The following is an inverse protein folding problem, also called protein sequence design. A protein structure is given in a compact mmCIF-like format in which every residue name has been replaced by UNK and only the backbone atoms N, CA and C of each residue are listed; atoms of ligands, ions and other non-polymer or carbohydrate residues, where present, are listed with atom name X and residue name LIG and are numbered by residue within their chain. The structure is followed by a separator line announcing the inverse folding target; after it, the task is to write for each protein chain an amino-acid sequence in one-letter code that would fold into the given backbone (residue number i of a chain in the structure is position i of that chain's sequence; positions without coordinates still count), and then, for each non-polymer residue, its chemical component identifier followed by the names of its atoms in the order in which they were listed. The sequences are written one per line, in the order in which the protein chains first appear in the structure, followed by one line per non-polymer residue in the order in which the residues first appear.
data_IF_691374479253
#
_entry.id   IF_691374479253
#
_cell.length_a   1.000
_cell.length_b   1.000
_cell.length_c   1.000
_cell.angle_alpha   90.00
_cell.angle_beta   90.00
_cell.angle_gamma   90.00
#
_symmetry.space_group_name_H-M   'P 1'
#
loop_
_entity.id
_entity.type
_entity.pdbx_description
1 polymer ?
#
# COMPACT_ATOMS: atom_id res chain seq x y z
N UNK A 1 -1.16 17.59 -5.04
CA UNK A 1 -0.69 18.80 -5.51
C UNK A 1 -0.91 19.68 -6.40
N UNK A 2 -2.08 19.61 -7.42
CA UNK A 2 -2.92 20.27 -8.27
C UNK A 2 -4.09 20.87 -7.26
N UNK A 3 -4.26 20.49 -6.54
CA UNK A 3 -5.75 20.93 -5.70
C UNK A 3 -6.90 20.13 -6.48
N UNK A 4 -6.95 19.48 -7.77
CA UNK A 4 -8.21 19.08 -7.96
C UNK A 4 -8.79 17.62 -7.36
N UNK A 5 -9.74 17.86 -7.10
CA UNK A 5 -10.82 17.11 -6.26
C UNK A 5 -12.15 16.19 -6.88
N UNK A 6 -11.95 14.99 -6.98
CA UNK A 6 -12.90 14.17 -7.64
C UNK A 6 -12.78 12.69 -8.30
N UNK A 7 -13.29 12.26 -9.29
CA UNK A 7 -13.44 10.92 -9.73
C UNK A 7 -12.78 10.99 -11.27
N UNK A 8 -12.24 10.14 -11.50
CA UNK A 8 -12.14 9.68 -12.98
C UNK A 8 -13.56 9.15 -13.26
N UNK A 9 -14.58 9.08 -14.66
CA UNK A 9 -13.88 10.59 -15.65
C UNK A 9 -14.89 11.58 -15.22
N UNK A 10 -15.41 11.67 -14.12
CA UNK A 10 -16.79 12.25 -13.45
C UNK A 10 -16.16 14.03 -13.16
N UNK A 11 -14.97 13.64 -13.18
CA UNK A 11 -14.15 15.02 -12.62
C UNK A 11 -13.84 15.75 -14.25
N UNK A 12 -13.90 15.21 -15.06
CA UNK A 12 -13.26 15.89 -16.51
C UNK A 12 -14.56 16.65 -17.12
N UNK A 13 -15.86 16.21 -16.51
CA UNK A 13 -17.33 17.37 -16.54
C UNK A 13 -17.41 18.41 -15.86
N UNK A 14 -16.42 18.65 -14.81
CA UNK A 14 -16.45 19.59 -14.24
C UNK A 14 -16.20 20.92 -14.90
N UNK A 15 -17.23 22.56 -15.27
CA UNK A 15 -17.28 23.29 -15.54
C UNK A 15 -15.91 24.28 -15.17
N UNK A 16 -14.81 24.28 -13.97
CA UNK A 16 -14.22 25.02 -13.64
C UNK A 16 -12.65 24.47 -13.76
N UNK A 17 -12.23 23.09 -13.52
CA UNK A 17 -11.39 22.03 -13.57
C UNK A 17 -11.36 21.02 -14.26
N UNK A 18 -12.54 20.66 -15.47
CA UNK A 18 -12.54 19.51 -15.81
C UNK A 18 -10.76 19.38 -16.85
N UNK A 19 -11.26 20.83 -18.12
CA UNK A 19 -10.02 20.53 -18.85
C UNK A 19 -8.71 20.70 -18.33
N UNK A 20 -8.32 21.12 -17.05
CA UNK A 20 -6.92 21.33 -16.49
C UNK A 20 -6.79 19.39 -15.97
N UNK A 21 -7.94 18.82 -15.30
CA UNK A 21 -8.10 17.47 -14.71
C UNK A 21 -7.72 16.40 -16.00
N UNK A 22 -8.44 16.86 -17.15
CA UNK A 22 -7.94 15.93 -18.45
C UNK A 22 -6.60 16.16 -19.10
N UNK A 23 -6.17 17.15 -19.03
CA UNK A 23 -4.57 17.34 -19.44
C UNK A 23 -4.09 16.98 -18.41
N UNK A 24 -4.10 16.71 -17.25
CA UNK A 24 -3.48 16.50 -16.43
C UNK A 24 -2.99 14.94 -16.64
N UNK A 25 -4.38 14.19 -16.66
CA UNK A 25 -4.87 12.65 -16.63
C UNK A 25 -3.48 12.21 -17.97
N UNK A 26 -4.14 13.19 -18.79
CA UNK A 26 -3.32 12.34 -20.29
C UNK A 26 -1.57 12.49 -20.22
N UNK A 27 -1.08 13.70 -19.73
CA UNK A 27 0.52 13.77 -19.24
C UNK A 27 0.60 12.28 -18.23
N UNK A 28 -0.44 12.10 -16.96
CA UNK A 28 0.04 11.30 -16.49
C UNK A 28 -0.46 9.84 -16.81
N UNK A 29 -0.68 9.46 -18.30
CA UNK A 29 -0.87 8.47 -18.99
C UNK A 29 0.35 8.34 -19.87
N UNK A 30 1.45 9.20 -20.56
CA UNK A 30 1.96 9.44 -21.33
C UNK A 30 2.87 9.32 -20.44
N UNK A 31 3.41 9.77 -18.96
CA UNK A 31 4.36 9.48 -18.37
C UNK A 31 4.74 7.97 -17.98
N UNK A 32 3.22 7.73 -17.59
CA UNK A 32 3.17 5.72 -17.08
C UNK A 32 3.86 5.60 -18.20
N UNK A 33 2.86 5.49 -19.40
CA UNK A 33 3.86 4.56 -21.14
C UNK A 33 5.20 4.74 -20.83
N UNK A 34 6.04 5.76 -20.95
CA UNK A 34 7.59 5.95 -20.85
C UNK A 34 8.05 5.50 -19.69
N UNK A 35 7.92 5.57 -18.20
CA UNK A 35 8.00 4.89 -17.37
C UNK A 35 8.80 3.78 -17.47
N UNK A 36 7.56 2.73 -18.15
CA UNK A 36 6.99 1.58 -18.71
C UNK A 36 8.63 1.25 -19.47
N UNK A 37 8.00 1.39 -21.32
CA UNK A 37 8.76 1.25 -21.94
C UNK A 37 10.28 1.26 -21.88
N UNK A 38 10.68 2.77 -21.54
CA UNK A 38 12.38 3.25 -20.84
C UNK A 38 12.84 2.19 -19.30
N UNK A 39 11.80 1.48 -19.02
CA UNK A 39 12.20 1.05 -17.56
C UNK A 39 12.88 1.88 -16.54
N UNK A 40 12.23 3.03 -16.43
CA UNK A 40 12.79 3.96 -16.06
C UNK A 40 12.76 4.37 -14.33
N UNK A 41 11.53 3.26 -13.79
CA UNK A 41 11.42 3.05 -12.45
C UNK A 41 11.67 1.59 -12.06
N UNK A 42 12.11 1.45 -11.22
CA UNK A 42 11.69 0.06 -10.89
C UNK A 42 10.68 -0.46 -9.32
N UNK A 43 10.31 -1.28 -9.31
CA UNK A 43 9.71 -1.70 -8.18
C UNK A 43 9.51 -2.66 -7.78
N UNK A 44 10.12 -2.58 -6.16
CA UNK A 44 10.90 -3.96 -5.62
C UNK A 44 9.75 -4.06 -4.22
N UNK A 45 9.91 -5.32 -3.75
CA UNK A 45 9.34 -5.77 -2.16
C UNK A 45 9.70 -7.35 -1.79
N UNK A 46 9.60 -6.87 -0.75
CA UNK A 46 9.96 -8.86 0.16
C UNK A 46 8.54 -9.01 0.64
N UNK A 47 8.36 -10.03 1.03
CA UNK A 47 7.20 -10.36 1.83
C UNK A 47 7.38 -11.87 2.47
N UNK A 48 6.46 -11.99 3.71
CA UNK A 48 7.20 -13.33 4.47
C UNK A 48 5.80 -13.62 5.39
N UNK A 49 6.04 -14.64 5.73
CA UNK A 49 5.14 -14.87 6.91
C UNK A 49 5.68 -15.72 8.11
N UNK A 50 5.41 -15.04 9.29
CA UNK A 50 5.81 -15.28 10.62
C UNK A 50 5.07 -15.94 11.73
N UNK A 51 5.60 -17.21 12.25
CA UNK A 51 5.19 -17.35 13.81
C UNK A 51 4.83 -15.67 14.80
N UNK A 52 3.79 -15.63 15.09
CA UNK A 52 3.52 -14.83 16.11
C UNK A 52 2.57 -15.04 17.53
N UNK A 53 2.83 -14.15 18.05
CA UNK A 53 1.74 -14.52 19.37
C UNK A 53 1.19 -12.97 19.96
N UNK A 54 0.26 -12.93 20.61
CA UNK A 54 -0.38 -11.76 21.82
C UNK A 54 0.10 -11.73 23.15
N UNK A 55 0.99 -10.99 23.25
CA UNK A 55 1.06 -10.72 24.49
C UNK A 55 0.56 -9.34 25.68
N UNK A 56 -0.32 -9.24 26.03
CA UNK A 56 -1.14 -7.85 25.67
C UNK A 56 -1.28 -7.21 25.32
N UNK A 57 -0.99 -6.35 24.86
CA UNK A 57 -1.40 -5.25 23.62
C UNK A 57 0.04 -5.01 22.78
N UNK A 58 1.25 -6.08 22.98
CA UNK A 58 2.19 -6.69 22.40
C UNK A 58 1.95 -7.72 21.23
N UNK A 59 2.41 -7.35 20.08
CA UNK A 59 2.68 -8.76 19.42
C UNK A 59 4.39 -9.31 19.15
N UNK A 60 4.60 -10.75 19.91
CA UNK A 60 5.84 -11.03 19.54
C UNK A 60 5.64 -11.68 17.91
N UNK A 61 7.04 -11.69 17.10
CA UNK A 61 7.08 -12.49 16.47
C UNK A 61 8.21 -12.63 15.81
N UNK A 62 8.42 -14.37 15.23
CA UNK A 62 9.59 -15.02 15.51
C UNK A 62 9.86 -15.08 14.18
N UNK A 63 11.17 -14.07 14.43
CA UNK A 63 12.32 -13.96 13.03
C UNK A 63 13.05 -15.01 12.73
N UNK A 64 13.85 -14.62 11.80
CA UNK A 64 14.97 -15.43 11.79
C UNK A 64 15.94 -15.91 12.59
N UNK A 65 16.22 -17.26 12.42
CA UNK A 65 17.14 -18.13 13.74
C UNK A 65 16.62 -17.84 15.38
N UNK A 66 15.28 -17.95 15.12
CA UNK A 66 14.29 -18.02 16.37
C UNK A 66 14.54 -16.46 17.25
N UNK A 67 15.08 -15.66 16.64
CA UNK A 67 14.94 -14.48 17.10
C UNK A 67 13.88 -13.74 17.26
N UNK A 68 12.96 -13.17 18.70
CA UNK A 68 11.79 -12.57 18.97
C UNK A 68 11.66 -10.50 18.92
N UNK A 69 10.79 -10.67 18.19
CA UNK A 69 10.93 -9.37 17.23
C UNK A 69 9.39 -8.89 18.32
N UNK A 70 9.51 -8.15 19.30
CA UNK A 70 8.16 -7.45 19.95
C UNK A 70 7.58 -6.20 19.62
N UNK A 71 6.97 -5.87 18.45
CA UNK A 71 5.80 -5.40 17.96
C UNK A 71 5.14 -5.08 19.00
N UNK A 72 4.65 -3.56 19.60
CA UNK A 72 4.09 -2.87 20.59
C UNK A 72 2.62 -2.08 19.51
N UNK A 73 1.85 -2.67 19.79
CA UNK A 73 0.18 -2.21 19.24
C UNK A 73 -0.44 -0.81 20.10
N UNK A 74 -0.45 0.00 19.62
CA UNK A 74 -1.49 0.95 20.37
C UNK A 74 -3.13 0.46 20.25
N UNK A 75 -3.39 -0.13 21.30
CA UNK A 75 -5.05 0.05 21.72
C UNK A 75 -5.56 1.18 21.77
N UNK A 76 -7.04 1.46 20.56
CA UNK A 76 -7.70 2.25 20.84
C UNK A 76 -8.57 3.47 21.34
N UNK A 77 -7.73 4.69 21.88
CA UNK A 77 -8.16 5.22 22.90
C UNK A 77 -9.66 6.43 22.81
N UNK A 78 -10.30 5.97 21.35
CA UNK A 78 -11.48 6.14 21.36
C UNK A 78 -12.82 6.05 22.50
N UNK A 79 -13.27 7.33 22.71
CA UNK A 79 -14.72 6.63 23.84
C UNK A 79 -15.81 5.56 23.39
N UNK A 80 -15.55 4.85 23.81
CA UNK A 80 -16.76 3.54 22.98
C UNK A 80 -17.23 3.59 24.29
N UNK A 81 -19.08 3.76 23.45
CA UNK A 81 -19.91 3.62 23.64
C UNK A 81 -20.45 1.90 24.57
N UNK A 82 -20.23 0.78 23.85
CA UNK A 82 -20.57 -0.23 24.07
C UNK A 82 -19.75 -1.47 23.69
N UNK A 83 -18.34 -1.25 23.38
CA UNK A 83 -17.44 -2.27 22.49
C UNK A 83 -15.53 -2.54 23.24
N UNK A 84 -15.45 -3.16 23.50
CA UNK A 84 -14.13 -2.71 24.09
C UNK A 84 -13.54 -2.50 23.04
N UNK A 85 -12.18 -1.58 23.78
CA UNK A 85 -11.36 -0.57 22.98
C UNK A 85 -10.52 -1.96 22.19
N UNK A 86 -10.06 -1.72 20.59
CA UNK A 86 -9.52 -2.75 20.02
C UNK A 86 -8.50 -2.24 19.60
N UNK A 87 -7.43 -3.60 19.92
CA UNK A 87 -6.16 -3.40 19.96
C UNK A 87 -5.46 -4.92 18.50
N UNK A 88 -4.48 -4.29 17.59
CA UNK A 88 -4.64 -5.30 16.76
C UNK A 88 -3.83 -6.73 16.87
N UNK A 89 -3.07 -6.41 18.06
CA UNK A 89 -3.03 -7.63 19.16
C UNK A 89 -3.60 -8.80 19.59
N UNK A 90 -5.14 -7.89 19.36
CA UNK A 90 -6.21 -8.61 19.43
C UNK A 90 -6.74 -10.15 18.44
N UNK A 91 -6.53 -9.86 17.50
CA UNK A 91 -6.40 -10.58 16.08
C UNK A 91 -5.20 -11.58 15.91
N UNK A 92 -4.29 -11.77 17.34
CA UNK A 92 -3.41 -12.95 17.06
C UNK A 92 -3.33 -13.65 18.36
N UNK A 93 -3.62 -14.77 18.26
CA UNK A 93 -3.45 -15.90 19.37
C UNK A 93 -2.79 -15.24 20.27
N UNK A 94 -3.31 -15.38 21.78
CA UNK A 94 -2.69 -15.27 23.17
C UNK A 94 -1.61 -16.22 23.24
N UNK A 95 -0.34 -16.01 23.52
CA UNK A 95 0.71 -16.64 24.30
C UNK A 95 0.15 -18.05 24.88
N UNK A 96 -0.74 -17.67 25.95
CA UNK A 96 -0.82 -18.66 26.67
C UNK A 96 -2.26 -19.31 26.42
N UNK A 97 -2.92 -19.66 25.46
CA UNK A 97 -3.54 -20.23 24.19
C UNK A 97 -2.99 -21.67 24.04
N UNK A 98 -1.99 -21.58 23.91
CA UNK A 98 -1.19 -23.04 23.67
C UNK A 98 -1.01 -23.48 22.06
N UNK A 99 -1.41 -22.28 21.07
CA UNK A 99 -1.45 -22.44 19.91
C UNK A 99 -0.97 -21.01 19.21
N UNK A 100 -0.05 -21.62 17.94
CA UNK A 100 0.76 -20.53 17.43
C UNK A 100 -0.26 -19.72 15.94
N UNK A 101 0.67 -18.70 16.02
CA UNK A 101 -0.60 -18.01 15.19
C UNK A 101 0.19 -17.47 14.16
N UNK A 102 -0.02 -16.48 13.18
CA UNK A 102 0.92 -16.03 12.22
C UNK A 102 0.45 -14.60 11.89
N UNK A 103 1.73 -14.03 11.44
CA UNK A 103 1.42 -12.31 10.99
C UNK A 103 2.15 -12.51 9.17
N UNK A 104 2.00 -11.83 8.29
CA UNK A 104 2.01 -11.59 7.15
C UNK A 104 2.83 -10.27 7.65
N UNK A 105 4.22 -9.99 7.12
CA UNK A 105 4.66 -8.45 6.60
C UNK A 105 5.20 -8.49 5.29
N UNK A 106 5.56 -7.29 4.84
CA UNK A 106 6.05 -7.00 3.19
C UNK A 106 6.54 -5.66 3.51
N UNK A 107 7.80 -5.36 2.95
CA UNK A 107 8.23 -3.92 2.62
C UNK A 107 8.55 -3.93 1.06
N UNK A 108 8.22 -2.47 0.89
CA UNK A 108 7.92 -2.36 -0.78
C UNK A 108 9.02 -0.85 -0.78
N UNK A 109 9.28 -0.87 -2.43
CA UNK A 109 9.81 0.85 -2.73
C UNK A 109 8.96 0.50 -4.37
N UNK A 110 8.89 1.62 -4.94
CA UNK A 110 8.31 2.32 -6.46
C UNK A 110 9.46 3.13 -6.37
N UNK A 111 10.27 3.41 -5.62
CA UNK A 111 11.56 4.81 -6.13
C UNK A 111 12.71 4.44 -6.57
N UNK A 112 13.02 3.05 -6.78
CA UNK A 112 14.68 2.71 -7.42
C UNK A 112 14.31 3.94 -8.72
N UNK A 113 15.28 4.23 -9.00
CA UNK A 113 15.48 5.14 -10.37
C UNK A 113 15.04 6.66 -10.32
N UNK A 114 13.94 6.81 -9.44
CA UNK A 114 13.14 7.98 -9.21
C UNK A 114 14.24 9.02 -9.12
N UNK A 115 15.28 9.15 -8.14
CA UNK A 115 16.08 10.58 -7.94
C UNK A 115 16.70 10.76 -9.09
N UNK A 116 17.34 9.69 -10.12
CA UNK A 116 17.96 9.79 -11.61
C UNK A 116 16.82 10.71 -12.45
N UNK A 117 15.41 10.09 -12.45
CA UNK A 117 14.43 11.04 -13.40
C UNK A 117 14.09 11.93 -13.15
N UNK A 118 14.08 12.21 -11.78
CA UNK A 118 13.69 13.72 -11.19
C UNK A 118 14.67 14.79 -11.56
N UNK A 119 16.42 13.98 -11.06
CA UNK A 119 17.13 15.20 -11.56
C UNK A 119 17.66 15.62 -13.43
N UNK A 120 17.46 14.63 -13.69
CA UNK A 120 17.12 14.68 -15.05
C UNK A 120 16.01 16.01 -15.77
N UNK A 121 14.77 15.59 -15.54
CA UNK A 121 13.79 16.93 -15.70
C UNK A 121 14.08 18.59 -14.80
N UNK A 122 14.64 18.17 -13.84
CA UNK A 122 15.53 19.40 -12.95
C UNK A 122 16.73 20.11 -13.76
N UNK A 123 17.07 19.37 -14.65
CA UNK A 123 18.47 19.73 -15.09
C UNK A 123 18.07 20.25 -16.48
N UNK A 124 16.66 19.72 -16.96
CA UNK A 124 16.30 20.25 -18.36
C UNK A 124 15.17 21.72 -18.24
N UNK A 125 15.17 21.99 -16.97
CA UNK A 125 14.19 22.88 -15.99
C UNK A 125 13.11 22.49 -16.46
N UNK A 126 12.61 21.22 -16.25
CA UNK A 126 11.10 20.90 -16.23
C UNK A 126 10.76 20.11 -14.57
N UNK A 127 10.44 20.80 -13.68
CA UNK A 127 10.06 20.88 -12.61
C UNK A 127 8.35 20.54 -13.05
N UNK A 128 8.15 20.36 -13.65
CA UNK A 128 6.59 19.96 -13.57
C UNK A 128 6.72 18.23 -13.69
N UNK A 129 7.22 17.84 -14.86
CA UNK A 129 7.63 16.47 -15.11
C UNK A 129 8.55 16.17 -13.78
N UNK A 130 9.26 16.03 -13.11
CA UNK A 130 9.99 16.20 -11.58
C UNK A 130 9.31 15.87 -11.06
N UNK A 131 7.84 16.68 -10.47
CA UNK A 131 6.81 16.66 -9.63
C UNK A 131 5.91 15.59 -10.05
N UNK A 132 5.03 15.67 -11.33
CA UNK A 132 4.81 14.23 -11.83
C UNK A 132 4.87 12.92 -11.73
N UNK A 133 6.80 12.87 -11.57
CA UNK A 133 7.54 11.28 -11.68
C UNK A 133 6.95 10.71 -10.25
N UNK A 134 7.11 12.13 -8.97
CA UNK A 134 7.22 11.92 -8.21
C UNK A 134 5.93 11.17 -7.99
N UNK A 135 5.00 11.83 -8.13
CA UNK A 135 3.49 11.53 -7.81
C UNK A 135 2.76 10.40 -7.92
N UNK A 136 3.54 10.00 -9.62
CA UNK A 136 2.99 8.91 -9.84
C UNK A 136 3.81 7.24 -9.51
N UNK A 137 5.29 7.76 -8.73
CA UNK A 137 6.11 6.54 -8.00
C UNK A 137 5.41 6.10 -6.95
N UNK A 138 4.61 7.33 -6.04
CA UNK A 138 3.56 6.83 -4.88
C UNK A 138 2.93 6.36 -5.33
N UNK A 139 2.18 6.57 -6.09
CA UNK A 139 0.78 5.69 -6.98
C UNK A 139 1.32 4.73 -6.95
N UNK A 140 1.71 4.20 -8.09
CA UNK A 140 2.80 2.97 -8.32
C UNK A 140 3.07 1.82 -6.80
N UNK A 141 3.44 2.77 -6.08
CA UNK A 141 3.77 1.85 -4.71
C UNK A 141 2.63 1.54 -3.94
N UNK A 142 1.38 2.58 -3.76
CA UNK A 142 0.28 1.89 -3.83
C UNK A 142 -0.41 1.02 -4.22
N UNK A 143 -0.22 0.65 -5.38
CA UNK A 143 -1.07 -0.16 -6.41
C UNK A 143 0.01 -1.56 -5.89
N UNK A 144 1.28 -1.16 -5.71
CA UNK A 144 2.12 -2.50 -5.42
C UNK A 144 1.81 -2.94 -4.67
N UNK A 145 1.39 -2.22 -3.02
CA UNK A 145 0.72 -2.40 -1.80
C UNK A 145 -0.51 -3.66 -1.95
N UNK A 146 -1.46 -2.76 -2.96
CA UNK A 146 -2.77 -3.70 -2.79
C UNK A 146 -1.99 -5.28 -3.50
N UNK A 147 -1.27 -5.23 -4.64
CA UNK A 147 -1.21 -6.25 -5.59
C UNK A 147 -0.46 -7.27 -4.98
N UNK A 148 0.83 -7.24 -3.85
CA UNK A 148 1.17 -7.77 -2.90
C UNK A 148 0.16 -8.36 -1.37
N UNK A 149 -0.72 -7.32 -1.52
CA UNK A 149 -1.50 -7.99 -0.39
C UNK A 149 -2.31 -9.40 -0.62
N UNK A 150 -3.05 -9.13 -2.10
CA UNK A 150 -3.38 -9.90 -2.43
C UNK A 150 -2.79 -11.10 -2.71
N UNK A 151 -1.69 -10.87 -3.45
CA UNK A 151 -0.90 -12.28 -3.36
C UNK A 151 -0.15 -12.86 -2.55
N UNK A 152 -0.26 -12.28 -0.92
CA UNK A 152 -0.11 -13.08 0.10
C UNK A 152 -1.27 -13.74 0.60
N UNK A 153 -2.55 -12.91 0.47
CA UNK A 153 -3.65 -13.51 1.06
C UNK A 153 -3.95 -14.87 -0.27
N UNK A 154 -4.16 -14.98 -1.37
CA UNK A 154 -4.35 -15.72 -2.23
C UNK A 154 -3.18 -17.20 -3.01
N UNK A 155 -1.99 -16.50 -2.78
CA UNK A 155 -0.68 -17.31 -3.35
C UNK A 155 0.07 -17.65 -2.38
N UNK A 156 0.34 -16.94 -1.38
CA UNK A 156 1.81 -16.96 -0.45
C UNK A 156 1.00 -18.04 0.81
N UNK A 157 0.21 -17.49 1.62
CA UNK A 157 -0.62 -17.99 2.48
C UNK A 157 -1.79 -18.50 1.88
N UNK A 158 -2.48 -18.31 1.20
CA UNK A 158 -3.86 -18.96 0.68
C UNK A 158 -5.30 -19.36 0.90
N UNK A 159 -4.92 -18.20 2.01
CA UNK A 159 -6.69 -18.60 2.79
C UNK A 159 -7.53 -17.92 1.98
N UNK A 160 -7.17 -17.01 1.15
CA UNK A 160 -8.55 -16.35 0.00
C UNK A 160 -8.74 -17.11 -1.03
N UNK A 161 -9.30 -17.92 -1.30
CA UNK A 161 -9.84 -19.27 -2.31
C UNK A 161 -11.12 -18.58 -2.76
N UNK A 162 -12.01 -17.32 -2.58
CA UNK A 162 -13.21 -16.79 -3.66
C UNK A 162 -12.92 -16.54 -4.78
N UNK A 163 -13.81 -16.16 -5.36
CA UNK A 163 -13.77 -14.89 -6.70
C UNK A 163 -12.72 -13.74 -6.63
N UNK A 164 -11.51 -13.57 -7.62
CA UNK A 164 -11.26 -12.22 -7.67
C UNK A 164 -12.19 -11.16 -6.99
N UNK A 165 -11.58 -10.29 -6.04
CA UNK A 165 -12.20 -9.04 -5.57
C UNK A 165 -11.94 -7.98 -6.86
N UNK A 166 -13.17 -7.13 -7.25
CA UNK A 166 -12.74 -5.52 -8.36
C UNK A 166 -12.02 -4.68 -7.61
N UNK A 167 -11.39 -3.73 -8.20
CA UNK A 167 -10.33 -2.67 -7.31
C UNK A 167 -11.25 -2.57 -6.33
N UNK A 168 -12.48 -1.86 -6.91
CA UNK A 168 -13.51 -1.09 -5.64
C UNK A 168 -13.95 -1.96 -4.89
N UNK A 169 -13.96 -3.05 -4.76
CA UNK A 169 -14.13 -3.94 -3.10
C UNK A 169 -12.89 -4.10 -2.57
N UNK A 170 -11.52 -3.64 -3.43
CA UNK A 170 -10.19 -4.17 -2.69
C UNK A 170 -9.78 -2.50 -1.80
N UNK A 171 -10.30 -1.67 -2.33
CA UNK A 171 -10.08 -0.40 -1.80
C UNK A 171 -11.44 -0.03 -0.74
N UNK A 172 -12.06 -0.99 -0.95
CA UNK A 172 -13.32 -1.00 0.01
C UNK A 172 -12.94 -1.96 1.59
N UNK A 173 -11.56 -2.33 1.25
CA UNK A 173 -11.15 -3.56 2.41
C UNK A 173 -12.56 -4.57 2.45
N UNK A 174 -13.32 -4.83 1.55
CA UNK A 174 -13.86 -6.20 1.37
C UNK A 174 -13.36 -7.45 1.42
N UNK A 175 -12.24 -7.56 1.83
CA UNK A 175 -11.21 -8.80 1.65
C UNK A 175 -11.18 -9.23 3.69
N UNK A 176 -10.36 -10.89 3.70
CA UNK A 176 -10.67 -10.66 4.69
C UNK A 176 -9.44 -10.89 5.27
N UNK A 177 -8.84 -9.87 6.02
CA UNK A 177 -7.01 -9.73 6.99
C UNK A 177 -6.94 -10.42 7.94
#
# INVERSE_FOLDING_TARGET
AWGLKGRVPEIFENPEHGAEARKLYDDAQKMLARIREEKLLTLQGVAGIFEAVSRGDDIVVTGPKDKKYILPMLRSQAPVREAQARCLADFIADEKAGRTDYIGAFALTGGIGLKELTEKFRAEGDDYNAILSKLLADRLTEALCEWVHIFIRRQMWGYETGPALTPEQIIRGKYRG
#
